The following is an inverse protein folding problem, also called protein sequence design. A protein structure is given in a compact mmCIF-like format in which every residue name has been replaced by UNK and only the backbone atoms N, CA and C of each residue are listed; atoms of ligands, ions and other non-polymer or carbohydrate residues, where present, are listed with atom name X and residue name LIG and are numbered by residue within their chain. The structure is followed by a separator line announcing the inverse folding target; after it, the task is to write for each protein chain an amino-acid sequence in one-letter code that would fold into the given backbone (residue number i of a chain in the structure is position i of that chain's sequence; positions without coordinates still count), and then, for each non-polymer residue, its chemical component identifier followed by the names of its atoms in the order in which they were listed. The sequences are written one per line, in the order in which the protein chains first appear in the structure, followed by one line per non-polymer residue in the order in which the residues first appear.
data_IF_460390293173
#
_entry.id   IF_460390293173
#
_cell.length_a   1.000
_cell.length_b   1.000
_cell.length_c   1.000
_cell.angle_alpha   90.00
_cell.angle_beta   90.00
_cell.angle_gamma   90.00
#
_symmetry.space_group_name_H-M   'P 1'
#
loop_
_entity.id
_entity.type
_entity.pdbx_description
1 polymer ?
#
# COMPACT_ATOMS: atom_id res chain seq x y z
N UNK A 1 -20.86 -0.33 -15.54
CA UNK A 1 -19.27 0.11 -16.07
C UNK A 1 -18.49 0.19 -15.66
N UNK A 2 -17.13 -0.76 -16.60
CA UNK A 2 -16.16 -0.54 -15.89
C UNK A 2 -15.29 0.25 -16.36
N UNK A 3 -14.68 0.98 -15.86
CA UNK A 3 -13.43 2.25 -16.47
C UNK A 3 -11.91 1.30 -16.35
N UNK A 4 -11.95 1.43 -17.70
CA UNK A 4 -9.98 1.02 -18.51
C UNK A 4 -9.53 2.64 -18.39
N UNK A 5 -8.06 2.37 -18.37
CA UNK A 5 -7.32 2.91 -18.13
C UNK A 5 -5.65 2.43 -19.09
N UNK A 6 -5.45 3.14 -20.38
CA UNK A 6 -4.17 3.35 -20.61
C UNK A 6 -3.09 3.64 -19.78
N UNK A 7 -1.86 3.22 -19.23
CA UNK A 7 -1.30 3.51 -18.29
C UNK A 7 0.23 3.56 -19.29
N UNK A 8 1.47 4.50 -19.24
CA UNK A 8 2.68 4.97 -18.91
C UNK A 8 3.61 5.08 -18.23
N UNK A 9 4.35 4.09 -18.40
CA UNK A 9 5.47 3.63 -17.44
C UNK A 9 6.75 4.60 -17.43
N UNK A 10 7.09 5.64 -16.90
CA UNK A 10 8.52 6.69 -17.07
C UNK A 10 9.25 5.84 -15.79
N UNK A 11 9.34 5.53 -15.26
CA UNK A 11 10.03 4.57 -14.48
C UNK A 11 10.93 3.87 -14.84
N UNK A 12 10.95 2.92 -15.93
CA UNK A 12 11.06 1.56 -16.34
C UNK A 12 11.22 1.68 -17.85
N UNK A 13 12.30 1.65 -18.06
CA UNK A 13 13.36 2.29 -19.83
C UNK A 13 12.64 0.80 -20.39
N UNK A 14 12.68 -0.12 -19.86
CA UNK A 14 12.68 -1.40 -20.82
C UNK A 14 10.96 -1.06 -21.38
N UNK A 15 9.58 -0.50 -20.69
CA UNK A 15 8.47 -0.32 -20.68
C UNK A 15 7.94 0.87 -21.20
N UNK A 16 8.91 2.26 -20.95
CA UNK A 16 8.79 3.63 -21.35
C UNK A 16 8.11 3.82 -22.61
N UNK A 17 8.55 3.32 -23.57
CA UNK A 17 7.65 3.07 -24.73
C UNK A 17 6.52 3.60 -25.45
N UNK A 18 5.68 2.17 -24.39
CA UNK A 18 4.68 1.67 -24.65
C UNK A 18 3.74 2.57 -23.62
N UNK A 19 2.24 2.24 -24.06
CA UNK A 19 1.16 2.73 -23.36
C UNK A 19 0.42 1.14 -23.19
N UNK A 20 -0.06 0.33 -21.71
CA UNK A 20 -0.62 -0.94 -21.12
C UNK A 20 -1.81 -0.66 -20.48
N UNK A 21 -3.39 -1.51 -20.77
CA UNK A 21 -4.51 -1.13 -20.59
C UNK A 21 -4.18 -1.67 -19.30
N UNK A 22 -5.17 -1.35 -18.61
CA UNK A 22 -5.60 -1.70 -16.77
C UNK A 22 -6.89 -1.67 -16.82
N UNK A 23 -7.66 -2.50 -16.05
CA UNK A 23 -9.18 -2.20 -15.37
C UNK A 23 -8.52 -1.47 -14.01
N UNK A 24 -9.50 -0.37 -13.97
CA UNK A 24 -8.92 0.35 -12.95
C UNK A 24 -10.91 0.37 -11.73
N UNK A 25 -10.70 0.09 -10.72
CA UNK A 25 -11.71 0.25 -9.93
C UNK A 25 -12.56 1.90 -9.45
N UNK A 26 -11.41 2.52 -9.72
CA UNK A 26 -11.81 4.12 -9.34
C UNK A 26 -12.31 4.65 -10.47
N UNK A 27 -12.75 6.64 -10.11
CA UNK A 27 -12.55 7.30 -11.48
C UNK A 27 -10.83 7.58 -11.22
N UNK A 28 -10.70 7.65 -13.02
CA UNK A 28 -9.47 8.07 -12.94
C UNK A 28 -9.59 9.45 -14.21
N UNK A 29 -8.77 10.19 -14.71
CA UNK A 29 -8.55 10.89 -15.86
C UNK A 29 -7.19 10.96 -16.27
N UNK A 30 -7.00 11.69 -17.80
CA UNK A 30 -5.81 11.41 -18.00
C UNK A 30 -5.01 12.89 -17.58
N UNK A 31 -3.89 11.73 -17.39
CA UNK A 31 -2.60 12.90 -16.34
C UNK A 31 -2.63 12.75 -15.11
N UNK A 32 -3.86 11.73 -14.73
CA UNK A 32 -4.00 11.39 -12.97
C UNK A 32 -2.28 10.03 -13.12
N UNK A 33 -1.97 10.21 -11.40
CA UNK A 33 -0.53 9.45 -11.09
C UNK A 33 -1.40 7.82 -10.53
N UNK A 34 -1.14 6.74 -11.04
CA UNK A 34 -1.33 5.53 -10.11
C UNK A 34 -0.27 4.76 -9.97
N UNK A 35 -0.54 3.74 -9.18
CA UNK A 35 0.48 2.58 -8.66
C UNK A 35 -0.53 1.48 -9.92
N UNK A 36 0.01 0.70 -10.42
CA UNK A 36 -0.19 -0.14 -11.14
C UNK A 36 0.82 -1.68 -11.22
N UNK A 37 0.45 -2.68 -11.06
CA UNK A 37 1.38 -4.13 -11.12
C UNK A 37 1.57 -3.85 -12.54
N UNK A 38 3.37 -4.54 -12.87
CA UNK A 38 3.77 -4.88 -13.54
C UNK A 38 4.81 -6.31 -13.52
N UNK A 39 4.58 -6.97 -14.99
CA UNK A 39 5.10 -8.45 -15.07
C UNK A 39 5.02 -9.48 -14.21
N UNK A 40 4.97 -10.47 -14.57
CA UNK A 40 4.88 -11.54 -13.89
C UNK A 40 4.40 -11.72 -12.29
N UNK A 41 5.51 -10.97 -11.49
CA UNK A 41 5.15 -10.69 -9.78
C UNK A 41 4.61 -9.69 -9.48
N UNK A 42 3.50 -8.91 -10.22
CA UNK A 42 2.92 -7.83 -9.74
C UNK A 42 3.39 -6.79 -9.24
N UNK A 43 4.78 -6.34 -9.34
CA UNK A 43 5.77 -5.28 -8.52
C UNK A 43 5.00 -3.98 -8.77
N UNK A 44 4.28 -2.96 -8.06
CA UNK A 44 3.52 -2.06 -8.49
C UNK A 44 4.65 -0.94 -8.79
N UNK A 45 4.44 -0.35 -10.00
CA UNK A 45 5.18 1.11 -10.62
C UNK A 45 4.15 1.98 -10.16
N UNK A 46 4.83 3.21 -10.28
CA UNK A 46 4.36 4.42 -10.75
C UNK A 46 3.87 4.55 -12.09
N UNK A 47 2.81 5.18 -12.69
CA UNK A 47 2.27 5.24 -14.21
C UNK A 47 1.48 6.66 -14.20
N UNK A 48 1.64 7.22 -15.07
CA UNK A 48 0.31 8.24 -15.83
C UNK A 48 -0.54 7.59 -16.72
N UNK A 49 -2.04 7.91 -16.41
CA UNK A 49 -3.03 7.45 -17.13
C UNK A 49 -2.92 8.79 -18.20
N UNK A 50 -2.73 8.00 -19.54
CA UNK A 50 -2.83 8.45 -20.70
C UNK A 50 -4.20 8.72 -21.56
N UNK A 51 -4.73 7.42 -21.20
CA UNK A 51 -6.54 7.66 -21.50
C UNK A 51 -7.17 6.53 -20.88
N UNK A 52 -8.15 6.73 -21.20
CA UNK A 52 -9.52 6.44 -20.00
C UNK A 52 -11.06 5.90 -21.30
N UNK A 53 -11.24 4.82 -20.58
CA UNK A 53 -12.59 4.46 -22.06
C UNK A 53 -13.54 3.26 -20.81
N UNK A 54 -14.67 4.19 -21.09
CA UNK A 54 -15.41 3.09 -19.79
C UNK A 54 -16.67 2.39 -21.07
N UNK A 55 -16.53 1.16 -20.41
CA UNK A 55 -17.39 0.07 -21.17
C UNK A 55 -17.70 -1.00 -20.36
N UNK A 56 -18.64 -2.23 -20.76
CA UNK A 56 -18.77 -3.35 -20.46
C UNK A 56 -17.70 -4.23 -20.76
N UNK A 57 -17.53 -5.42 -20.44
CA UNK A 57 -16.44 -6.21 -20.85
C UNK A 57 -16.21 -7.01 -22.31
N UNK A 58 -17.58 -6.57 -22.68
CA UNK A 58 -17.37 -7.19 -24.41
C UNK A 58 -17.37 -5.43 -25.02
N UNK A 59 -17.00 -4.67 -24.92
CA UNK A 59 -16.56 -3.38 -25.34
C UNK A 59 -15.14 -2.90 -24.34
N UNK A 60 -14.36 -3.80 -24.28
CA UNK A 60 -13.27 -3.57 -23.27
C UNK A 60 -12.35 -2.89 -24.52
N UNK A 61 -11.24 -2.58 -24.44
CA UNK A 61 -9.91 -2.00 -25.00
C UNK A 61 -9.14 -3.14 -25.39
N UNK A 62 -9.18 -4.34 -24.22
CA UNK A 62 -8.22 -5.42 -25.00
C UNK A 62 -8.76 -6.64 -24.32
N UNK A 63 -8.67 -7.29 -24.20
CA UNK A 63 -9.28 -9.06 -24.05
C UNK A 63 -8.98 -8.78 -22.23
N UNK A 64 -10.14 -8.46 -21.78
CA UNK A 64 -10.24 -8.11 -20.04
C UNK A 64 -9.81 -9.49 -19.23
N UNK A 65 -9.26 -10.74 -19.75
CA UNK A 65 -8.54 -11.77 -18.89
C UNK A 65 -7.09 -11.86 -18.64
N UNK A 66 -6.43 -10.28 -19.57
CA UNK A 66 -5.11 -10.13 -20.03
C UNK A 66 -4.80 -8.78 -19.22
N UNK A 67 -5.94 -8.13 -18.78
CA UNK A 67 -5.72 -6.94 -18.23
C UNK A 67 -5.92 -7.10 -16.40
N UNK A 68 -4.32 -6.84 -16.00
CA UNK A 68 -4.27 -6.28 -14.28
C UNK A 68 -5.10 -5.30 -13.80
N UNK A 69 -5.42 -5.47 -12.69
CA UNK A 69 -5.68 -4.29 -12.08
C UNK A 69 -5.18 -2.95 -11.20
N UNK A 70 -5.55 -2.00 -11.83
CA UNK A 70 -4.76 -1.09 -11.32
C UNK A 70 -5.21 -0.54 -9.68
N UNK A 71 -4.03 -0.49 -8.31
CA UNK A 71 -4.00 -0.78 -7.38
C UNK A 71 -4.43 0.25 -6.79
N UNK A 72 -3.85 1.57 -6.89
CA UNK A 72 -4.38 2.52 -5.99
C UNK A 72 -3.91 4.28 -7.22
N UNK A 73 -4.56 5.11 -6.40
CA UNK A 73 -3.87 6.42 -6.73
C UNK A 73 -3.21 6.54 -6.20
N UNK A 74 -1.89 7.66 -6.89
CA UNK A 74 -1.05 7.99 -6.19
C UNK A 74 -1.55 9.07 -5.03
N UNK A 75 -0.99 8.84 -3.56
CA UNK A 75 -1.75 9.63 -2.62
C UNK A 75 -2.44 9.04 -2.22
N UNK A 76 -2.98 7.57 -2.09
CA UNK A 76 -4.05 7.33 -1.63
C UNK A 76 -3.80 6.22 -0.41
N UNK A 77 -4.16 7.38 0.86
CA UNK A 77 -3.67 7.00 1.95
C UNK A 77 -5.01 7.00 2.99
N UNK A 78 -6.03 7.34 2.66
CA UNK A 78 -7.19 6.58 3.08
C UNK A 78 -8.49 5.49 2.27
N UNK A 79 -9.22 4.66 2.99
CA UNK A 79 -9.96 3.64 2.34
C UNK A 79 -11.29 3.88 3.11
N UNK A 80 -12.40 3.95 2.66
CA UNK A 80 -13.38 3.25 3.24
C UNK A 80 -13.54 1.70 3.10
N UNK A 81 -13.91 0.58 3.94
CA UNK A 81 -14.01 -0.43 4.48
C UNK A 81 -15.13 -0.77 5.22
N UNK A 82 -16.29 -1.31 4.70
CA UNK A 82 -17.37 -1.88 5.64
C UNK A 82 -17.81 -0.66 6.45
N UNK A 83 -18.19 0.41 5.69
CA UNK A 83 -18.52 1.52 6.82
C UNK A 83 -17.38 2.56 7.39
N UNK A 84 -15.63 1.91 7.62
CA UNK A 84 -15.25 2.12 8.59
C UNK A 84 -14.00 3.29 7.71
N UNK A 85 -13.29 4.20 8.24
CA UNK A 85 -12.03 4.35 7.61
C UNK A 85 -11.38 4.10 8.11
N UNK A 86 -10.51 3.31 7.00
CA UNK A 86 -9.07 2.79 7.54
C UNK A 86 -7.84 3.67 6.78
N UNK A 87 -6.40 3.54 7.07
CA UNK A 87 -5.32 4.15 6.22
C UNK A 87 -4.81 3.03 5.95
N UNK A 88 -3.84 3.15 4.46
CA UNK A 88 -2.66 2.30 3.65
C UNK A 88 -1.83 2.44 4.40
N UNK A 89 -0.75 1.54 3.94
CA UNK A 89 0.67 1.59 4.27
C UNK A 89 1.73 1.65 3.02
N UNK A 90 0.73 1.50 1.82
CA UNK A 90 1.64 1.09 0.87
C UNK A 90 2.04 2.38 0.24
N UNK A 91 2.50 2.18 -1.38
CA UNK A 91 2.98 3.32 -2.09
C UNK A 91 5.00 3.58 -1.35
N UNK A 92 5.73 3.32 -0.88
CA UNK A 92 6.64 3.48 -0.36
C UNK A 92 7.55 3.11 -1.57
N UNK A 93 8.65 4.06 -2.32
CA UNK A 93 9.66 3.34 -3.03
C UNK A 93 10.74 2.60 -2.42
N UNK A 94 11.21 1.29 -2.65
CA UNK A 94 12.44 0.80 -1.86
C UNK A 94 13.35 0.26 -3.00
N UNK A 95 13.53 0.61 -4.53
CA UNK A 95 14.80 0.00 -5.04
C UNK A 95 14.80 0.99 -6.71
N UNK A 96 13.96 2.54 -6.69
CA UNK A 96 13.93 3.16 -7.36
C UNK A 96 13.06 3.06 -8.61
N UNK A 97 12.24 2.37 -8.69
CA UNK A 97 11.17 1.84 -9.60
C UNK A 97 9.56 1.25 -9.08
N UNK A 98 10.48 0.62 -7.96
CA UNK A 98 9.18 -0.02 -7.44
C UNK A 98 8.40 -0.04 -6.23
N UNK A 99 7.27 -0.20 -6.07
CA UNK A 99 6.57 0.60 -4.63
C UNK A 99 6.08 -0.54 -3.55
N UNK A 100 5.61 -0.16 -2.66
CA UNK A 100 4.96 -1.05 -1.38
C UNK A 100 3.74 -1.19 -1.97
N UNK A 101 3.02 -2.39 -1.74
CA UNK A 101 2.01 -3.24 -1.91
C UNK A 101 0.25 -2.37 -1.14
N UNK A 102 -0.83 -2.16 -1.76
CA UNK A 102 -1.50 -1.50 -1.47
C UNK A 102 -2.41 -2.63 -0.50
N UNK A 103 -3.02 -2.49 0.78
CA UNK A 103 -3.76 -3.66 1.09
C UNK A 103 -3.61 -4.89 1.64
N UNK A 104 -2.34 -4.25 1.69
CA UNK A 104 -1.44 -5.28 2.16
C UNK A 104 -1.47 -5.48 4.14
N UNK A 105 -1.35 -3.75 4.61
CA UNK A 105 -1.43 -4.16 5.92
C UNK A 105 -2.15 -2.31 5.98
N UNK A 106 -3.54 -2.86 6.55
CA UNK A 106 -4.43 -1.21 6.78
C UNK A 106 -4.08 -1.24 8.63
N UNK A 107 -4.77 0.22 9.06
CA UNK A 107 -4.63 0.84 10.29
C UNK A 107 -5.80 2.09 10.29
N UNK A 108 -6.30 1.73 11.74
CA UNK A 108 -7.34 2.30 12.22
C UNK A 108 -7.76 2.30 13.78
N UNK A 109 -8.40 3.41 14.03
CA UNK A 109 -9.06 3.28 15.17
C UNK A 109 -9.87 2.20 15.81
N UNK A 110 -10.68 1.69 14.89
CA UNK A 110 -11.30 0.95 14.89
C UNK A 110 -10.94 -0.38 15.40
N UNK A 111 -12.19 -1.25 16.32
CA UNK A 111 -11.77 -2.71 16.90
C UNK A 111 -12.86 -3.48 16.88
N UNK A 112 -13.13 -3.58 15.66
CA UNK A 112 -14.13 -4.85 14.98
C UNK A 112 -13.13 -5.60 13.96
N UNK A 113 -13.98 -5.92 13.22
CA UNK A 113 -13.36 -6.87 11.53
C UNK A 113 -13.92 -6.32 10.61
N UNK A 114 -12.94 -6.18 9.21
CA UNK A 114 -13.58 -5.69 8.36
C UNK A 114 -13.15 -7.05 6.42
N UNK A 115 -14.35 -7.41 6.62
CA UNK A 115 -14.18 -8.82 5.63
C UNK A 115 -12.78 -8.63 5.01
N UNK A 116 -12.12 -10.10 4.72
CA UNK A 116 -11.21 -10.40 3.77
C UNK A 116 -9.94 -9.70 4.34
N UNK A 117 -9.86 -9.09 6.04
CA UNK A 117 -8.64 -8.41 6.95
C UNK A 117 -8.65 -9.36 8.11
N UNK A 118 -7.23 -9.81 8.36
CA UNK A 118 -7.19 -10.28 9.74
C UNK A 118 -6.87 -9.18 10.66
N UNK A 119 -7.72 -9.11 11.78
CA UNK A 119 -7.19 -8.29 12.50
C UNK A 119 -6.29 -8.50 13.75
N UNK A 120 -5.28 -7.44 13.85
CA UNK A 120 -3.67 -7.45 14.49
C UNK A 120 -4.02 -6.57 15.89
N UNK A 121 -4.61 -6.69 16.86
CA UNK A 121 -4.63 -5.68 18.24
C UNK A 121 -3.68 -5.53 18.25
N UNK A 122 -3.53 -4.09 18.19
CA UNK A 122 -1.80 -3.54 19.02
C UNK A 122 -1.92 -2.71 19.99
N UNK A 123 -1.99 -3.88 21.06
CA UNK A 123 -1.97 -3.41 22.13
C UNK A 123 -0.72 -3.01 23.14
N UNK A 124 0.42 -3.38 21.84
CA UNK A 124 1.88 -2.66 21.95
C UNK A 124 2.23 -2.88 20.88
N UNK A 125 3.30 -2.39 20.17
CA UNK A 125 3.76 -2.23 18.51
C UNK A 125 4.18 -3.46 18.75
N UNK A 126 5.11 -4.35 19.71
CA UNK A 126 5.69 -5.43 19.22
C UNK A 126 4.90 -6.49 19.76
N UNK A 127 3.64 -6.33 19.80
CA UNK A 127 2.93 -7.50 19.84
C UNK A 127 2.44 -7.40 18.06
N UNK A 128 2.01 -6.61 18.07
CA UNK A 128 1.38 -6.29 16.06
C UNK A 128 2.57 -6.84 15.35
N UNK A 129 3.83 -6.08 15.49
CA UNK A 129 4.44 -7.25 14.70
C UNK A 129 4.97 -8.63 14.63
N UNK A 130 5.11 -9.23 15.82
CA UNK A 130 5.38 -10.34 15.97
C UNK A 130 4.05 -10.83 15.43
N UNK A 131 2.89 -10.50 15.27
CA UNK A 131 1.76 -11.31 14.80
C UNK A 131 1.96 -10.45 13.01
N UNK A 132 2.17 -9.74 12.87
CA UNK A 132 2.94 -9.47 11.24
C UNK A 132 3.54 -10.32 10.30
N UNK A 133 4.47 -11.06 11.78
CA UNK A 133 5.91 -12.36 11.13
C UNK A 133 4.74 -13.32 10.73
N UNK A 134 3.65 -13.47 11.19
CA UNK A 134 3.00 -15.07 11.05
C UNK A 134 1.64 -14.75 10.00
N UNK A 135 1.61 -13.73 9.68
CA UNK A 135 0.26 -13.53 9.02
C UNK A 135 1.07 -13.67 7.67
N UNK A 136 0.19 -14.60 6.72
CA UNK A 136 0.48 -14.84 5.31
C UNK A 136 -1.18 -14.04 4.60
N UNK A 137 -1.77 -13.17 5.81
CA UNK A 137 -2.69 -12.87 4.57
C UNK A 137 -2.89 -10.97 4.60
N UNK A 138 -4.01 -10.34 4.19
CA UNK A 138 -3.85 -8.89 4.38
C UNK A 138 -4.03 -8.30 6.15
N UNK A 139 -3.92 -7.64 6.63
CA UNK A 139 -3.49 -7.34 8.18
C UNK A 139 -4.71 -6.18 8.24
N UNK A 140 -5.04 -6.08 9.38
CA UNK A 140 -5.58 -4.61 10.02
C UNK A 140 -5.32 -4.28 11.71
N UNK A 141 -4.58 -3.42 11.69
CA UNK A 141 -3.95 -3.09 12.70
C UNK A 141 -4.95 -2.09 13.66
N UNK A 142 -5.12 -2.86 14.61
CA UNK A 142 -6.21 -2.10 15.62
C UNK A 142 -6.17 -1.53 16.96
N UNK A 143 -6.46 -0.74 17.52
CA UNK A 143 -6.13 -0.25 18.85
C UNK A 143 -5.24 0.72 18.69
N UNK A 144 -4.73 1.19 20.14
CA UNK A 144 -4.24 2.36 20.41
C UNK A 144 -2.59 2.51 19.52
N UNK A 145 -2.00 1.12 19.54
CA UNK A 145 -0.74 1.47 18.79
C UNK A 145 -0.66 0.88 17.49
N UNK A 146 -1.82 0.97 17.20
CA UNK A 146 -1.69 0.16 15.54
C UNK A 146 -1.32 1.50 14.54
N UNK A 147 -1.39 2.77 14.55
CA UNK A 147 -0.29 3.96 13.84
C UNK A 147 1.38 3.58 13.93
N UNK A 148 1.35 2.78 15.89
CA UNK A 148 2.68 3.08 15.68
C UNK A 148 3.04 1.87 14.86
N UNK A 149 2.95 0.97 15.34
CA UNK A 149 2.89 -0.54 14.24
C UNK A 149 2.82 -0.22 13.11
N UNK A 150 2.15 0.04 12.11
CA UNK A 150 2.20 0.86 11.13
C UNK A 150 3.34 1.29 10.51
N UNK A 151 4.06 2.35 11.20
CA UNK A 151 4.62 3.31 11.01
C UNK A 151 6.21 2.10 11.02
N UNK A 152 5.91 1.54 12.00
CA UNK A 152 7.49 0.86 12.04
C UNK A 152 7.81 0.25 10.86
N UNK A 153 6.77 -0.60 10.13
CA UNK A 153 6.67 -1.12 9.14
C UNK A 153 6.74 -0.41 8.40
N UNK A 154 6.49 0.97 7.61
CA UNK A 154 6.88 2.22 6.95
C UNK A 154 7.98 2.56 6.81
N UNK A 155 9.00 2.52 8.13
CA UNK A 155 10.08 2.92 8.25
C UNK A 155 11.34 1.26 8.18
N UNK A 156 10.54 0.51 8.26
CA UNK A 156 11.86 -0.95 7.35
C UNK A 156 11.27 -1.12 6.09
N UNK A 157 10.05 -0.77 5.36
CA UNK A 157 10.22 -0.31 4.19
C UNK A 157 11.12 0.36 3.37
N UNK A 158 11.61 1.07 3.98
CA UNK A 158 12.86 2.56 3.65
C UNK A 158 12.21 3.98 3.42
N UNK A 159 11.06 4.27 4.19
CA UNK A 159 10.48 5.24 4.20
C UNK A 159 11.42 6.44 5.57
N UNK A 160 11.27 7.91 4.78
CA UNK A 160 12.27 8.49 5.72
C UNK A 160 11.36 8.66 6.95
N UNK A 161 12.28 9.49 8.60
CA UNK A 161 11.12 10.02 9.14
C UNK A 161 10.05 10.97 9.14
N UNK A 162 10.74 11.90 7.90
CA UNK A 162 9.98 13.04 7.78
C UNK A 162 8.51 12.67 6.95
N UNK A 163 8.85 11.21 6.12
CA UNK A 163 7.75 11.03 4.89
C UNK A 163 6.75 10.25 6.10
N UNK A 164 6.88 9.12 7.23
CA UNK A 164 6.25 8.74 7.77
C UNK A 164 5.52 9.41 8.58
N UNK A 165 5.88 10.82 9.47
CA UNK A 165 5.77 12.07 9.96
C UNK A 165 4.15 12.47 9.20
N UNK A 166 4.60 13.05 7.85
CA UNK A 166 3.67 13.43 6.43
C UNK A 166 2.53 12.43 6.80
N UNK A 167 2.35 11.54 6.25
CA UNK A 167 1.86 10.06 6.08
C UNK A 167 0.54 10.04 8.14
N UNK A 168 1.29 9.90 8.83
CA UNK A 168 0.61 10.11 10.05
C UNK A 168 -0.42 11.06 10.13
N UNK A 169 0.18 12.27 9.60
CA UNK A 169 -0.61 13.66 10.03
C UNK A 169 -2.09 13.34 8.57
N UNK A 170 -1.79 12.86 7.85
CA UNK A 170 -2.83 12.90 6.52
C UNK A 170 -3.84 11.62 7.00
N UNK A 171 -3.24 10.70 7.99
CA UNK A 171 -3.78 9.84 8.93
C UNK A 171 -4.66 10.17 9.90
N UNK A 172 -4.98 11.32 10.16
CA UNK A 172 -5.11 12.32 11.31
C UNK A 172 -4.44 11.64 12.95
N UNK A 173 -3.40 11.30 12.66
CA UNK A 173 -2.32 11.04 14.33
C UNK A 173 -1.71 12.03 14.45
N UNK A 174 -2.20 13.04 15.56
CA UNK A 174 -1.86 13.84 15.79
C UNK A 174 -0.42 13.18 17.19
N UNK A 175 -0.24 12.34 17.47
CA UNK A 175 0.77 11.64 18.25
C UNK A 175 2.30 11.96 17.74
N UNK A 176 3.03 12.41 18.18
CA UNK A 176 4.55 12.39 17.67
C UNK A 176 4.87 10.76 17.62
N UNK A 177 5.47 10.64 15.78
CA UNK A 177 6.12 9.32 15.80
C UNK A 177 7.70 9.97 16.26
N UNK A 178 8.27 8.79 17.11
CA UNK A 178 9.51 8.92 17.79
C UNK A 178 10.62 8.01 17.17
N UNK A 179 11.55 8.47 15.92
CA UNK A 179 11.71 7.30 15.35
C UNK A 179 12.58 6.90 15.73
N UNK A 180 13.49 7.23 16.88
CA UNK A 180 14.22 6.76 18.26
C UNK A 180 14.32 5.89 18.94
N UNK A 181 12.76 6.22 19.33
CA UNK A 181 12.14 4.82 20.21
C UNK A 181 11.61 3.98 19.54
N UNK A 182 11.33 4.05 18.05
CA UNK A 182 10.96 2.86 17.36
C UNK A 182 12.13 2.20 17.02
N UNK A 183 12.95 2.96 16.43
CA UNK A 183 14.68 2.08 16.11
C UNK A 183 14.90 1.42 17.43
N UNK A 184 15.19 1.99 18.65
CA UNK A 184 15.71 0.92 19.82
C UNK A 184 14.19 -0.42 20.13
N UNK A 185 12.93 -0.34 19.70
CA UNK A 185 12.16 -0.68 20.06
C UNK A 185 12.23 -2.39 19.22
N UNK A 186 12.65 -1.85 17.72
CA UNK A 186 13.00 -2.96 16.86
C UNK A 186 14.36 -3.51 16.99
N UNK A 187 15.13 -2.48 17.04
CA UNK A 187 16.50 -3.27 17.67
C UNK A 187 16.56 -4.53 18.77
N UNK A 188 15.91 -3.87 20.26
CA UNK A 188 15.81 -4.79 21.51
C UNK A 188 14.83 -6.03 20.94
N UNK A 189 13.94 -5.92 20.40
CA UNK A 189 12.21 -7.08 20.48
C UNK A 189 13.01 -7.69 19.46
N UNK A 190 13.37 -7.65 18.05
CA UNK A 190 14.04 -8.28 17.23
C UNK A 190 14.52 -8.97 16.45
N UNK A 191 14.86 -9.67 16.04
CA UNK A 191 16.32 -10.25 15.34
C UNK A 191 16.79 -9.57 13.66
N UNK A 192 17.71 -9.61 13.49
CA UNK A 192 18.00 -8.97 12.10
C UNK A 192 17.12 -9.87 11.13
N UNK A 193 16.98 -11.03 10.89
CA UNK A 193 15.80 -11.47 10.46
C UNK A 193 14.82 -11.67 10.39
N UNK A 194 14.22 -11.49 11.43
CA UNK A 194 12.93 -10.65 12.09
C UNK A 194 12.60 -9.29 11.04
N UNK A 195 13.50 -8.60 11.08
CA UNK A 195 13.34 -6.93 10.68
C UNK A 195 13.83 -6.59 9.24
N UNK A 196 14.87 -8.23 8.43
CA UNK A 196 14.35 -8.38 6.92
C UNK A 196 12.94 -8.63 6.66
N UNK A 197 12.19 -9.90 7.61
CA UNK A 197 11.12 -10.14 7.05
C UNK A 197 9.74 -9.39 7.58
N UNK A 198 10.24 -8.37 8.31
CA UNK A 198 9.09 -7.48 8.71
C UNK A 198 9.12 -6.28 7.17
N UNK A 199 10.59 -6.02 7.10
CA UNK A 199 10.53 -4.66 5.99
C UNK A 199 9.93 -6.00 4.23
N UNK A 200 9.65 -6.95 4.34
CA UNK A 200 9.21 -7.82 3.35
C UNK A 200 8.12 -8.18 3.38
N UNK A 201 7.26 -7.08 4.30
CA UNK A 201 5.93 -7.90 4.42
C UNK A 201 5.06 -6.90 3.21
N UNK A 202 5.81 -5.93 3.22
CA UNK A 202 4.74 -4.52 2.45
C UNK A 202 5.42 -4.53 0.97
N UNK A 203 5.92 -5.98 0.52
CA UNK A 203 6.23 -5.51 -0.95
C UNK A 203 5.86 -7.03 -1.65
#
# INVERSE_FOLDING_TARGET
MVTYAALRFAEDANIADRTYWYRCPFPVKEGDRVFAPVGSHDRLQRAVVERVTAGDEAHAPYDVRFLKTVAAKCGAYRRLADGVVLYETGGIPYDGKHFTRFGRVLFGGYDGTVRGMTPVRADSTEKALRAALSAEERMLFVGERAHTAAACLVLLAGASEAEIRARLVLCGCDGGFFAERVKETLSEQFSEWELVRLAGILR
#
